data_IF_138513962318
#
_entry.id   IF_138513962318
#
_cell.length_a   1.000
_cell.length_b   1.000
_cell.length_c   1.000
_cell.angle_alpha   90.00
_cell.angle_beta   90.00
_cell.angle_gamma   90.00
#
_symmetry.space_group_name_H-M   'P 1'
#
loop_
_entity.id
_entity.type
_entity.pdbx_description
1 polymer ?
#
# COMPACT_ATOMS: atom_id res chain seq x y z
N UNK A 1 -0.88 -26.02 7.78
CA UNK A 1 -1.08 -25.17 8.13
C UNK A 1 -1.72 -24.62 8.57
N UNK A 2 -2.04 -24.21 8.70
CA UNK A 2 -2.34 -23.61 9.38
C UNK A 2 -3.38 -22.57 9.84
N UNK A 3 -3.48 -22.27 10.61
CA UNK A 3 -4.46 -21.01 11.26
C UNK A 3 -4.38 -20.17 10.18
N UNK A 4 -5.59 -19.80 10.30
CA UNK A 4 -5.45 -18.56 9.37
C UNK A 4 -6.20 -17.45 9.85
N UNK A 5 -6.44 -16.42 9.68
CA UNK A 5 -6.64 -15.06 10.09
C UNK A 5 -8.46 -15.11 9.08
N UNK A 6 -9.43 -14.93 9.77
CA UNK A 6 -11.15 -15.13 9.45
C UNK A 6 -10.85 -13.87 9.95
N UNK A 7 -11.05 -12.72 9.63
CA UNK A 7 -11.10 -11.30 9.96
C UNK A 7 -11.84 -10.54 9.09
N UNK A 8 -13.35 -10.44 8.80
CA UNK A 8 -13.56 -9.51 7.97
C UNK A 8 -12.27 -8.57 7.64
N UNK A 9 -12.69 -8.02 6.31
CA UNK A 9 -11.78 -7.00 5.65
C UNK A 9 -11.82 -5.66 6.27
N UNK A 10 -11.09 -4.87 6.44
CA UNK A 10 -10.84 -3.85 7.08
C UNK A 10 -11.05 -2.92 5.43
N UNK A 11 -12.26 -2.14 5.79
CA UNK A 11 -12.41 -1.70 4.29
C UNK A 11 -12.93 -0.11 4.98
N UNK A 12 -11.98 1.15 4.56
CA UNK A 12 -12.79 2.26 4.82
C UNK A 12 -12.34 3.35 3.71
N UNK A 13 -13.40 3.95 3.06
CA UNK A 13 -13.22 5.45 2.23
C UNK A 13 -12.41 6.28 2.51
N UNK A 14 -12.52 6.70 3.94
CA UNK A 14 -11.76 7.82 4.55
C UNK A 14 -10.36 7.04 4.56
N UNK A 15 -9.89 6.19 4.40
CA UNK A 15 -8.95 5.66 4.75
C UNK A 15 -8.22 5.75 2.81
N UNK A 16 -9.00 5.35 2.03
CA UNK A 16 -8.37 5.30 0.42
C UNK A 16 -8.65 6.52 0.06
N UNK A 17 -9.74 7.73 0.60
CA UNK A 17 -9.55 9.03 0.11
C UNK A 17 -8.15 9.28 0.70
N UNK A 18 -7.45 9.16 1.75
CA UNK A 18 -6.77 10.32 2.46
C UNK A 18 -5.71 10.14 1.32
N UNK A 19 -5.46 9.16 0.67
CA UNK A 19 -4.48 8.97 -0.06
C UNK A 19 -4.07 10.57 -0.73
N UNK A 20 -5.15 11.39 -1.77
CA UNK A 20 -4.99 12.32 -2.94
C UNK A 20 -4.55 13.65 -1.48
N UNK A 21 -3.77 13.77 -2.49
CA UNK A 21 -2.57 14.53 -2.10
C UNK A 21 -1.71 14.46 -0.94
N UNK A 22 -1.53 13.09 -0.71
CA UNK A 22 -0.04 12.75 -0.38
C UNK A 22 1.14 12.27 -1.41
N UNK A 23 1.89 12.38 -0.31
CA UNK A 23 3.65 11.97 -1.11
C UNK A 23 3.18 10.40 -1.30
N UNK A 24 3.92 10.01 -2.46
CA UNK A 24 4.00 8.56 -2.94
C UNK A 24 5.13 8.47 -1.32
N UNK A 25 4.97 7.11 -0.95
CA UNK A 25 5.77 6.48 0.14
C UNK A 25 6.34 5.96 -0.32
N UNK A 26 6.15 4.99 -1.39
CA UNK A 26 6.99 3.80 -2.17
C UNK A 26 8.67 4.46 -2.88
N UNK A 27 8.76 5.74 -3.36
CA UNK A 27 9.82 6.52 -3.62
C UNK A 27 10.47 5.59 -4.60
N UNK A 28 10.48 4.84 -5.35
CA UNK A 28 11.25 3.96 -5.91
C UNK A 28 12.07 4.53 -7.12
N UNK A 29 12.74 3.96 -7.87
CA UNK A 29 13.30 4.77 -9.10
C UNK A 29 12.02 5.26 -10.18
N UNK A 30 11.33 4.47 -10.56
CA UNK A 30 10.40 4.70 -11.35
C UNK A 30 9.50 5.89 -10.82
N UNK A 31 9.22 6.35 -9.68
CA UNK A 31 8.65 6.94 -9.17
C UNK A 31 8.27 8.22 -10.06
N UNK A 32 7.49 8.89 -9.72
CA UNK A 32 6.65 10.12 -10.92
C UNK A 32 6.65 11.19 -10.07
N UNK A 33 7.02 11.42 -8.87
CA UNK A 33 7.27 12.26 -7.84
C UNK A 33 5.95 13.31 -7.39
N UNK A 34 5.26 14.15 -6.38
CA UNK A 34 4.36 14.79 -6.91
C UNK A 34 3.07 14.18 -5.98
N UNK A 35 2.00 14.37 -5.97
CA UNK A 35 0.89 14.07 -5.51
C UNK A 35 -0.06 13.98 -6.59
N UNK A 36 -0.09 13.90 -7.59
CA UNK A 36 -1.23 14.29 -8.49
C UNK A 36 -1.63 12.53 -8.64
N UNK A 37 -1.00 11.66 -8.20
CA UNK A 37 -1.55 10.16 -8.58
C UNK A 37 -1.45 9.14 -7.86
N UNK A 38 -1.07 9.96 -6.56
CA UNK A 38 -1.25 8.83 -5.72
C UNK A 38 -2.65 8.10 -5.19
N UNK A 39 -2.13 6.90 -4.86
CA UNK A 39 -3.91 5.94 -4.06
C UNK A 39 -2.90 5.30 -3.21
N UNK A 40 -4.20 4.55 -2.63
CA UNK A 40 -3.79 3.55 -1.51
C UNK A 40 -3.56 2.12 -2.01
N UNK A 41 -2.56 2.07 -2.65
CA UNK A 41 -1.69 0.91 -2.97
C UNK A 41 -1.88 -0.32 -2.30
N UNK A 42 -2.56 -1.37 -2.41
CA UNK A 42 -2.43 -2.58 -1.26
C UNK A 42 -1.70 -3.78 -1.85
N UNK A 43 -0.79 -3.74 -0.98
CA UNK A 43 0.30 -4.56 -1.08
C UNK A 43 0.01 -6.24 -1.10
N UNK A 44 -0.09 -6.73 -1.85
CA UNK A 44 -0.30 -8.21 -2.02
C UNK A 44 0.28 -9.13 -2.14
N UNK A 45 1.66 -8.37 -2.97
CA UNK A 45 3.05 -9.29 -3.02
C UNK A 45 3.76 -10.11 -1.84
N UNK A 46 2.41 -9.83 -0.74
CA UNK A 46 3.00 -10.66 0.31
C UNK A 46 2.35 -11.69 0.74
N UNK A 47 1.12 -12.03 -0.60
CA UNK A 47 0.24 -12.73 -0.41
C UNK A 47 -1.08 -12.52 0.45
N UNK A 48 -1.42 -10.63 0.91
CA UNK A 48 -2.48 -10.01 1.61
C UNK A 48 -3.28 -10.07 0.15
N UNK A 49 -4.68 -10.74 0.34
CA UNK A 49 -5.33 -10.36 -0.75
C UNK A 49 -5.63 -11.16 -1.73
N UNK A 50 -4.75 -12.20 -1.56
CA UNK A 50 -5.02 -13.40 -2.76
C UNK A 50 -5.79 -13.94 -2.81
N UNK A 51 -6.12 -15.15 -3.77
CA UNK A 51 -7.43 -15.64 -4.40
C UNK A 51 -8.85 -15.14 -3.61
N UNK A 52 -9.77 -15.09 -3.95
CA UNK A 52 -10.79 -14.63 -2.85
C UNK A 52 -10.60 -13.97 -1.62
N UNK A 53 -9.65 -13.21 -1.31
CA UNK A 53 -9.77 -12.67 -0.60
C UNK A 53 -9.33 -11.08 -0.69
N UNK A 54 -9.70 -10.19 0.06
CA UNK A 54 -9.81 -8.74 0.20
C UNK A 54 -8.74 -7.99 1.15
N UNK A 55 -7.45 -7.42 0.50
CA UNK A 55 -6.54 -6.98 1.67
C UNK A 55 -7.31 -5.99 2.52
N UNK A 56 -6.95 -5.66 3.53
CA UNK A 56 -7.03 -4.84 4.39
C UNK A 56 -6.44 -3.58 4.12
N UNK A 57 -7.65 -2.29 4.11
CA UNK A 57 -7.26 -0.91 3.69
C UNK A 57 -5.81 -0.54 4.39
N UNK A 58 -5.25 -0.79 5.89
CA UNK A 58 -4.28 -0.91 6.60
C UNK A 58 -3.26 -1.29 6.18
N UNK A 59 -3.46 -2.67 4.90
CA UNK A 59 -2.02 -3.23 3.80
C UNK A 59 -2.07 -2.76 2.82
N UNK A 60 -1.16 -1.42 2.76
CA UNK A 60 -1.45 -0.73 1.80
C UNK A 60 -0.45 0.54 2.13
N UNK A 61 0.05 1.13 1.13
CA UNK A 61 0.64 2.40 0.96
C UNK A 61 0.42 3.57 0.13
N UNK A 62 0.60 4.60 0.32
CA UNK A 62 0.35 5.95 -0.75
C UNK A 62 1.88 5.67 -1.67
N UNK A 63 0.95 5.71 -3.28
CA UNK A 63 1.81 4.87 -4.08
C UNK A 63 1.36 5.70 -5.31
N UNK A 64 2.27 6.73 -6.19
CA UNK A 64 1.95 7.04 -7.09
C UNK A 64 1.50 6.04 -8.78
N UNK A 65 1.34 6.56 -9.49
CA UNK A 65 0.67 5.50 -10.82
C UNK A 65 2.07 4.69 -11.19
N UNK A 66 3.01 5.02 -11.15
CA UNK A 66 4.53 4.36 -11.48
C UNK A 66 4.73 3.35 -10.49
N UNK A 67 5.26 4.10 -9.29
CA UNK A 67 5.53 2.59 -8.45
C UNK A 67 4.41 1.68 -7.88
N UNK A 68 3.00 2.23 -8.16
CA UNK A 68 2.06 1.55 -8.17
C UNK A 68 1.98 -0.01 -9.06
N UNK A 69 1.82 0.45 -10.09
CA UNK A 69 2.33 -0.48 -11.10
C UNK A 69 3.45 -1.31 -11.27
N UNK A 70 4.45 -0.79 -10.40
CA UNK A 70 5.84 -1.62 -10.44
C UNK A 70 5.79 -2.19 -8.86
N UNK A 71 4.83 -2.44 -8.03
CA UNK A 71 4.48 -3.08 -6.97
C UNK A 71 3.36 -4.51 -7.70
N UNK A 72 2.77 -3.96 -8.79
CA UNK A 72 1.74 -5.02 -9.09
C UNK A 72 2.65 -6.13 -10.22
N UNK A 73 3.41 -5.80 -10.69
CA UNK A 73 4.10 -6.53 -11.56
C UNK A 73 4.41 -7.56 -10.89
N UNK A 74 3.90 -8.92 -11.76
CA UNK A 74 4.06 -10.47 -11.21
C UNK A 74 5.01 -11.23 -12.33
N UNK A 75 5.46 -10.60 -12.87
CA UNK A 75 6.77 -11.06 -13.81
C UNK A 75 7.86 -10.22 -13.93
N UNK A 76 8.91 -10.95 -14.25
CA UNK A 76 10.24 -9.96 -14.79
C UNK A 76 10.68 -9.69 -13.33
N UNK A 77 12.14 -9.13 -13.27
CA UNK A 77 12.45 -8.26 -11.94
C UNK A 77 11.57 -7.33 -11.28
N UNK A 78 11.13 -7.25 -10.32
CA UNK A 78 10.83 -6.62 -9.53
C UNK A 78 11.31 -5.51 -8.80
N UNK A 79 11.59 -4.21 -9.26
CA UNK A 79 11.95 -2.90 -9.26
C UNK A 79 12.02 -2.71 -7.95
N UNK A 80 11.76 -3.03 -6.74
CA UNK A 80 11.65 -3.04 -5.60
C UNK A 80 12.31 -3.92 -4.45
N UNK A 81 12.81 -3.34 -3.56
CA UNK A 81 13.20 -4.91 -2.64
C UNK A 81 11.83 -4.52 -1.44
N UNK A 82 12.10 -5.88 -0.42
CA UNK A 82 11.35 -6.13 0.54
C UNK A 82 11.26 -4.49 1.31
N UNK A 83 12.50 -3.98 1.84
CA UNK A 83 12.37 -3.35 2.93
C UNK A 83 12.16 -1.61 2.12
N UNK A 84 12.05 -1.52 0.91
CA UNK A 84 10.94 -0.31 0.53
C UNK A 84 9.95 -0.44 0.75
N UNK A 85 9.48 -1.93 0.77
CA UNK A 85 8.17 -1.65 1.15
C UNK A 85 7.37 -1.96 2.28
N UNK A 86 8.43 -2.21 2.99
CA UNK A 86 8.36 -2.50 4.93
C UNK A 86 8.21 -0.81 5.06
N UNK A 87 9.32 -0.16 4.85
CA UNK A 87 9.69 1.31 4.83
C UNK A 87 8.04 2.05 4.38
N UNK A 88 7.96 1.94 3.41
CA UNK A 88 6.95 2.92 2.97
C UNK A 88 5.36 2.34 3.55
N UNK A 89 5.16 1.27 4.31
CA UNK A 89 3.94 0.75 5.19
C UNK A 89 3.83 1.73 6.39
N UNK A 90 5.23 1.44 6.91
CA UNK A 90 5.32 2.76 8.19
C UNK A 90 5.11 3.68 8.10
N UNK A 91 5.69 4.57 7.17
CA UNK A 91 5.27 5.85 6.65
C UNK A 91 4.26 6.45 6.22
N UNK A 92 3.42 4.90 5.96
CA UNK A 92 1.68 5.05 5.38
C UNK A 92 1.02 5.28 6.73
N UNK A 93 1.77 4.05 7.47
CA UNK A 93 0.66 4.18 8.70
C UNK A 93 0.87 4.81 10.04
N UNK A 94 1.93 5.75 9.79
CA UNK A 94 2.88 6.94 10.30
C UNK A 94 1.89 8.32 10.21
N UNK A 95 1.44 7.93 8.78
CA UNK A 95 0.44 9.32 8.96
C UNK A 95 -0.90 9.18 8.91
N UNK A 96 -1.58 8.16 8.81
CA UNK A 96 -2.90 7.42 9.37
C UNK A 96 -3.00 7.73 10.74
N UNK A 97 -1.66 7.85 11.72
CA UNK A 97 -2.05 7.98 13.13
C UNK A 97 -1.93 9.62 13.29
N UNK A 98 -1.03 10.49 12.26
CA UNK A 98 -0.90 11.59 12.55
C UNK A 98 -2.26 12.17 11.97
N UNK A 99 -2.44 11.86 11.56
CA UNK A 99 -3.96 12.56 10.70
C UNK A 99 -5.47 11.81 11.84
N UNK A 100 -5.09 10.98 12.63
CA UNK A 100 -6.23 10.71 13.50
C UNK A 100 -7.22 9.66 12.94
N UNK A 101 -6.56 8.79 11.81
CA UNK A 101 -6.83 7.52 11.66
C UNK A 101 -7.02 6.48 12.13
N UNK A 102 -5.87 6.43 13.06
CA UNK A 102 -4.94 5.10 14.20
C UNK A 102 -5.48 5.69 15.90
N UNK A 103 -6.31 5.32 16.30
CA UNK A 103 -6.28 5.53 17.65
C UNK A 103 -5.25 4.95 18.69
#
# INVERSE_FOLDING_TARGET
>A
MTARFKVPPFSSRKWRDSARGQNCTLRLDCCRGGTSTVVLAHLRCFGWGGMGQKPHDFQAVYACDRCHDAIDRRTGDAPWGWDDLLRALGETLAIHYAEGRIE
#
